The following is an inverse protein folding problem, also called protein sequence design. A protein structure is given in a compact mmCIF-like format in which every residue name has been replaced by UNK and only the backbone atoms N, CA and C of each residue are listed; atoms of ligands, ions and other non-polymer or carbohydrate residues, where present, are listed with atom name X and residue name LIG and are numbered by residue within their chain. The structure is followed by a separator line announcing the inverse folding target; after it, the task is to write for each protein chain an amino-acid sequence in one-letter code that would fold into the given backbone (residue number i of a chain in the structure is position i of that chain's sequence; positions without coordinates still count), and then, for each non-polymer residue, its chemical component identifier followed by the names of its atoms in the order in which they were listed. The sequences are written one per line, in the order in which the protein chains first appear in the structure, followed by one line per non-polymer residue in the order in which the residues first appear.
data_IF_387762403450
#
_entry.id   IF_387762403450
#
_cell.length_a   1.000
_cell.length_b   1.000
_cell.length_c   1.000
_cell.angle_alpha   90.00
_cell.angle_beta   90.00
_cell.angle_gamma   90.00
#
_symmetry.space_group_name_H-M   'P 1'
#
loop_
_entity.id
_entity.type
_entity.pdbx_description
1 polymer ?
#
# COMPACT_ATOMS: atom_id res chain seq x y z
N UNK A 1 8.98 -38.35 -0.27
CA UNK A 1 9.55 -37.76 0.73
C UNK A 1 8.35 -36.28 1.38
N UNK A 2 7.99 -36.61 2.59
CA UNK A 2 7.38 -35.59 2.80
C UNK A 2 7.71 -33.88 3.09
N UNK A 3 7.36 -33.16 2.53
CA UNK A 3 7.47 -31.77 2.17
C UNK A 3 7.88 -31.58 3.59
N UNK A 4 9.34 -30.61 3.65
CA UNK A 4 9.68 -30.34 5.33
C UNK A 4 8.66 -29.30 5.85
N UNK A 5 8.65 -29.10 6.92
CA UNK A 5 7.41 -28.01 7.06
C UNK A 5 7.88 -26.97 8.10
N UNK A 6 6.70 -25.84 7.47
CA UNK A 6 7.07 -24.33 8.01
C UNK A 6 7.16 -24.40 9.65
N UNK A 7 8.12 -23.91 10.09
CA UNK A 7 8.89 -24.04 11.70
C UNK A 7 8.23 -22.92 12.33
N UNK A 8 7.77 -22.05 13.73
CA UNK A 8 7.80 -21.12 13.74
C UNK A 8 8.97 -20.67 14.10
N UNK A 9 8.97 -19.34 13.63
CA UNK A 9 10.56 -18.88 13.74
C UNK A 9 10.19 -17.56 14.88
N UNK A 10 11.04 -17.37 15.76
CA UNK A 10 11.22 -16.86 17.31
C UNK A 10 12.50 -16.27 16.95
N UNK A 11 12.93 -14.57 17.84
CA UNK A 11 14.37 -14.34 18.44
C UNK A 11 14.91 -14.00 19.80
N UNK A 12 16.24 -13.94 19.90
CA UNK A 12 16.85 -13.82 21.69
C UNK A 12 16.37 -12.06 21.28
N UNK A 13 17.32 -11.95 22.53
CA UNK A 13 17.31 -10.72 22.85
C UNK A 13 18.38 -9.66 22.05
N UNK A 14 19.34 -10.45 21.52
CA UNK A 14 20.15 -9.66 20.57
C UNK A 14 19.52 -9.63 19.10
N UNK A 15 18.33 -10.15 18.71
CA UNK A 15 17.76 -10.41 17.69
C UNK A 15 18.10 -11.37 16.51
N UNK A 16 18.84 -12.47 17.05
CA UNK A 16 19.25 -13.64 16.00
C UNK A 16 17.77 -14.10 16.04
N UNK A 17 17.60 -14.91 14.50
CA UNK A 17 16.48 -15.33 14.47
C UNK A 17 16.56 -17.27 14.34
N UNK A 18 16.12 -18.21 15.22
CA UNK A 18 16.11 -19.36 15.08
C UNK A 18 14.50 -20.27 14.65
N UNK A 19 14.73 -21.11 14.53
CA UNK A 19 13.23 -22.06 14.12
C UNK A 19 13.12 -22.88 15.40
N UNK A 20 11.69 -22.88 15.60
CA UNK A 20 11.44 -23.80 16.97
C UNK A 20 11.77 -25.51 16.45
N UNK A 21 11.97 -25.91 17.18
CA UNK A 21 12.09 -27.46 16.94
C UNK A 21 10.60 -28.32 16.75
N UNK A 22 9.54 -27.80 17.21
CA UNK A 22 8.73 -28.57 17.63
C UNK A 22 7.32 -27.72 17.02
N UNK A 23 7.74 -26.51 16.61
CA UNK A 23 6.29 -25.71 16.87
C UNK A 23 6.38 -25.64 15.18
N UNK A 24 5.38 -25.35 14.42
CA UNK A 24 4.56 -25.36 13.08
C UNK A 24 4.67 -23.65 13.25
N UNK A 25 4.99 -22.69 11.43
CA UNK A 25 4.05 -21.84 11.54
C UNK A 25 2.80 -21.67 11.91
N UNK A 26 2.13 -20.44 12.42
CA UNK A 26 1.02 -20.44 12.33
C UNK A 26 1.02 -18.61 11.69
N UNK A 27 0.18 -18.12 11.20
CA UNK A 27 -0.54 -16.85 11.42
C UNK A 27 -2.03 -16.71 11.54
N UNK A 28 -2.23 -14.99 11.55
CA UNK A 28 -3.23 -14.76 12.77
C UNK A 28 -3.89 -13.94 11.00
N UNK A 29 -5.35 -14.56 11.22
CA UNK A 29 -6.29 -14.89 9.83
C UNK A 29 -7.13 -13.07 10.12
N UNK A 30 -7.04 -12.53 11.69
CA UNK A 30 -7.86 -11.34 11.81
C UNK A 30 -8.76 -12.08 12.99
N UNK A 31 -8.78 -13.15 12.94
CA UNK A 31 -10.59 -13.37 13.69
C UNK A 31 -9.75 -14.91 15.09
N UNK A 32 -9.03 -15.66 14.45
CA UNK A 32 -7.85 -17.07 15.17
C UNK A 32 -6.75 -16.99 14.64
N UNK A 33 -6.11 -17.48 15.10
CA UNK A 33 -4.33 -18.12 14.72
C UNK A 33 -4.82 -19.69 14.14
N UNK A 34 -4.13 -19.64 13.11
CA UNK A 34 -4.60 -21.03 12.16
C UNK A 34 -3.06 -21.75 11.61
N UNK A 35 -3.00 -22.78 11.48
CA UNK A 35 -1.70 -23.13 10.37
C UNK A 35 -1.80 -21.99 9.19
N UNK A 36 -0.59 -22.65 8.55
CA UNK A 36 -0.32 -22.01 6.99
C UNK A 36 -1.09 -23.02 6.36
N UNK A 37 -1.78 -22.84 5.31
CA UNK A 37 -2.03 -23.51 3.93
C UNK A 37 -0.59 -22.97 3.17
N UNK A 38 -0.18 -24.34 2.32
CA UNK A 38 1.19 -24.87 1.45
C UNK A 38 0.68 -24.01 0.18
N UNK A 39 -0.55 -23.58 0.16
CA UNK A 39 -0.82 -22.55 -1.58
C UNK A 39 -0.42 -21.50 -0.88
N UNK A 40 -0.37 -20.28 0.04
CA UNK A 40 -0.24 -19.34 0.87
C UNK A 40 1.11 -18.77 0.53
N UNK A 41 2.26 -20.07 0.74
CA UNK A 41 3.34 -20.30 1.49
C UNK A 41 4.22 -20.26 0.57
N UNK A 42 5.11 -19.30 0.44
CA UNK A 42 6.58 -18.88 -0.39
C UNK A 42 7.78 -18.30 0.60
N UNK A 43 8.64 -18.87 -0.36
CA UNK A 43 9.94 -17.91 0.38
C UNK A 43 9.70 -16.50 0.34
N UNK A 44 10.47 -15.98 1.56
CA UNK A 44 10.06 -14.61 1.76
C UNK A 44 11.11 -14.05 0.69
N UNK A 45 9.96 -13.00 -0.05
CA UNK A 45 10.00 -12.18 -1.43
C UNK A 45 11.79 -10.99 -1.12
N UNK A 46 12.46 -11.34 -1.70
CA UNK A 46 14.26 -10.22 -2.13
C UNK A 46 13.00 -8.60 -1.50
N UNK A 47 13.89 -7.88 -1.09
CA UNK A 47 13.34 -6.93 -0.20
C UNK A 47 12.25 -6.80 0.46
N UNK A 48 11.98 -7.89 1.11
CA UNK A 48 11.09 -7.49 2.31
C UNK A 48 12.28 -7.41 3.38
N UNK A 49 11.66 -6.97 4.44
CA UNK A 49 12.54 -6.71 5.70
C UNK A 49 12.14 -7.41 7.58
N UNK A 50 12.90 -7.82 8.10
CA UNK A 50 12.68 -9.01 9.22
C UNK A 50 12.76 -8.20 10.26
N UNK A 51 11.72 -8.35 11.12
CA UNK A 51 11.25 -7.37 12.42
C UNK A 51 11.09 -7.78 13.75
N UNK A 52 11.30 -7.81 14.58
CA UNK A 52 11.18 -8.20 15.99
C UNK A 52 9.88 -7.58 16.08
N UNK A 53 9.28 -7.85 17.07
CA UNK A 53 8.14 -7.37 17.41
C UNK A 53 8.34 -7.25 19.32
N UNK A 54 8.74 -6.28 19.65
CA UNK A 54 8.56 -5.98 21.23
C UNK A 54 7.53 -6.07 21.51
N UNK A 55 7.69 -7.28 23.26
CA UNK A 55 6.83 -6.97 24.64
C UNK A 55 5.70 -8.22 23.57
N UNK A 56 6.17 -9.27 22.81
CA UNK A 56 4.97 -10.00 22.08
C UNK A 56 6.12 -11.42 22.32
N UNK A 57 5.27 -12.64 22.66
CA UNK A 57 5.69 -13.85 22.78
C UNK A 57 5.08 -14.55 21.29
N UNK A 58 6.15 -15.30 20.49
CA UNK A 58 5.89 -16.05 19.42
C UNK A 58 5.01 -17.23 19.62
N UNK A 59 3.50 -17.36 18.81
CA UNK A 59 3.17 -18.39 18.63
C UNK A 59 3.16 -19.42 17.68
N UNK A 60 2.87 -20.56 18.06
CA UNK A 60 3.57 -22.09 17.15
C UNK A 60 2.65 -23.28 17.05
N UNK A 61 2.14 -24.35 16.05
CA UNK A 61 1.07 -25.00 16.23
C UNK A 61 1.85 -26.04 16.54
N UNK A 62 1.68 -27.11 17.65
CA UNK A 62 1.80 -28.54 18.44
C UNK A 62 1.11 -29.20 17.83
N UNK A 63 1.64 -29.49 16.63
CA UNK A 63 0.72 -30.69 15.72
C UNK A 63 0.09 -32.15 16.56
N UNK A 64 1.18 -32.38 18.04
CA UNK A 64 1.19 -33.58 18.64
C UNK A 64 -0.40 -33.38 19.46
N UNK A 65 -0.15 -32.18 20.33
CA UNK A 65 -1.25 -32.08 21.05
C UNK A 65 -2.00 -31.35 20.38
N UNK A 66 -2.16 -30.79 18.91
CA UNK A 66 -3.37 -30.57 18.30
C UNK A 66 -3.81 -28.87 18.86
N UNK A 67 -2.83 -28.22 19.21
CA UNK A 67 -3.52 -26.73 19.26
C UNK A 67 -1.99 -25.74 19.02
N UNK A 68 -2.44 -24.63 19.31
CA UNK A 68 -1.25 -23.44 19.28
C UNK A 68 -0.95 -23.13 20.63
N UNK A 69 0.37 -23.28 20.52
CA UNK A 69 1.35 -23.17 22.21
C UNK A 69 1.90 -21.88 21.71
N UNK A 70 2.06 -20.83 23.12
CA UNK A 70 2.78 -19.62 22.91
C UNK A 70 4.36 -20.16 23.65
N UNK A 71 4.94 -19.77 23.38
CA UNK A 71 6.88 -19.48 23.61
C UNK A 71 6.67 -18.87 24.51
N UNK A 72 6.69 -19.25 25.87
CA UNK A 72 7.42 -18.26 27.30
C UNK A 72 8.75 -18.73 27.52
N UNK A 73 9.18 -17.89 26.88
CA UNK A 73 10.76 -17.80 27.20
C UNK A 73 11.15 -16.89 27.39
N UNK A 74 12.04 -16.54 28.84
CA UNK A 74 12.98 -15.45 29.07
C UNK A 74 13.46 -14.84 28.17
N UNK A 75 13.56 -13.30 27.59
CA UNK A 75 14.31 -12.76 26.44
C UNK A 75 14.36 -13.36 25.06
N UNK A 76 13.35 -13.90 24.97
CA UNK A 76 12.61 -14.13 23.30
C UNK A 76 11.37 -13.33 22.70
N UNK A 77 11.40 -13.03 21.20
CA UNK A 77 10.55 -12.48 20.79
C UNK A 77 9.87 -12.75 19.89
N UNK A 78 8.59 -12.72 19.47
CA UNK A 78 7.83 -12.72 17.98
C UNK A 78 8.77 -12.03 17.28
N UNK A 79 8.77 -12.75 15.86
CA UNK A 79 9.38 -12.16 14.70
C UNK A 79 8.01 -11.98 13.66
N UNK A 80 8.35 -10.78 12.82
CA UNK A 80 7.34 -10.61 11.45
C UNK A 80 8.19 -10.07 10.95
N UNK A 81 7.52 -10.07 9.01
CA UNK A 81 8.40 -9.53 8.23
C UNK A 81 7.73 -8.38 7.55
N UNK A 82 8.17 -7.48 6.94
CA UNK A 82 7.47 -6.08 5.38
C UNK A 82 7.91 -6.91 4.68
N UNK A 83 6.53 -7.62 3.79
CA UNK A 83 6.72 -7.91 2.65
C UNK A 83 6.88 -7.19 1.62
N UNK A 84 7.53 -7.31 0.65
CA UNK A 84 8.05 -6.16 -0.28
C UNK A 84 6.94 -6.08 -1.34
N UNK A 85 6.75 -4.83 -2.24
CA UNK A 85 5.98 -4.03 -2.62
C UNK A 85 5.60 -5.46 -4.04
N UNK A 86 4.62 -5.08 -4.52
CA UNK A 86 3.63 -6.44 -5.44
C UNK A 86 3.25 -7.89 -4.74
N UNK A 87 3.67 -7.77 -3.40
CA UNK A 87 3.32 -8.79 -2.45
C UNK A 87 1.84 -8.86 -1.92
N UNK A 88 1.05 -9.50 -1.66
CA UNK A 88 -0.03 -9.53 -1.04
C UNK A 88 0.23 -10.49 0.63
N UNK A 89 0.20 -10.05 1.80
CA UNK A 89 0.37 -10.85 3.06
C UNK A 89 -1.30 -11.57 2.81
N UNK A 90 -1.32 -12.71 2.80
CA UNK A 90 -2.16 -13.41 3.12
C UNK A 90 -2.45 -14.05 4.88
N UNK A 91 -1.39 -13.69 5.43
CA UNK A 91 -1.78 -13.90 6.93
C UNK A 91 -0.93 -12.80 8.33
N UNK A 92 -1.30 -12.45 9.09
CA UNK A 92 -0.38 -11.49 10.15
C UNK A 92 0.17 -12.21 10.90
N UNK A 93 1.59 -11.84 11.55
CA UNK A 93 2.07 -12.92 12.66
C UNK A 93 1.00 -12.81 13.63
N UNK A 94 1.55 -14.30 14.05
CA UNK A 94 0.79 -14.86 16.01
C UNK A 94 1.35 -14.48 16.63
N UNK A 95 1.13 -13.74 17.89
CA UNK A 95 1.86 -13.70 18.91
C UNK A 95 0.71 -13.60 19.99
N UNK A 96 1.27 -13.29 21.36
CA UNK A 96 0.62 -13.34 22.72
C UNK A 96 1.03 -11.95 23.31
N UNK A 97 0.49 -10.78 22.79
CA UNK A 97 1.07 -9.56 23.69
C UNK A 97 0.95 -9.82 24.85
N UNK A 98 2.30 -9.01 25.48
CA UNK A 98 2.16 -8.37 26.91
C UNK A 98 1.56 -7.22 27.44
N UNK A 99 1.42 -6.86 28.76
CA UNK A 99 0.43 -5.68 28.97
C UNK A 99 0.64 -4.59 28.82
N UNK A 100 2.24 -4.35 28.61
CA UNK A 100 3.28 -3.26 28.27
C UNK A 100 3.50 -3.37 27.05
N UNK A 101 3.19 -4.32 26.29
CA UNK A 101 3.80 -4.63 24.71
C UNK A 101 3.16 -2.94 24.29
N UNK A 102 4.36 -2.29 23.37
CA UNK A 102 4.31 -1.34 22.86
C UNK A 102 3.59 -1.05 21.22
N UNK A 103 2.79 -0.22 20.86
CA UNK A 103 2.18 0.06 19.83
C UNK A 103 3.26 -0.22 18.22
N UNK A 104 2.87 -0.83 17.35
CA UNK A 104 3.64 -1.06 16.34
C UNK A 104 3.44 0.04 15.38
N UNK A 105 4.99 0.31 14.35
CA UNK A 105 5.14 1.19 13.67
C UNK A 105 4.05 0.94 12.90
N UNK A 106 4.19 1.71 11.65
CA UNK A 106 3.25 1.88 10.45
C UNK A 106 3.81 0.57 9.43
N UNK A 107 3.71 -0.41 9.47
CA UNK A 107 4.22 -0.81 8.74
C UNK A 107 2.96 -2.54 8.36
N UNK A 108 3.16 -3.09 7.26
CA UNK A 108 2.39 -4.49 7.02
C UNK A 108 3.26 -5.29 7.32
N UNK A 109 3.12 -6.05 8.92
CA UNK A 109 2.99 -7.29 9.59
C UNK A 109 2.19 -8.17 8.75
N UNK A 110 3.56 -9.08 8.36
CA UNK A 110 3.17 -10.65 8.18
C UNK A 110 3.61 -11.51 8.64
N UNK A 111 3.04 -12.65 8.76
CA UNK A 111 3.82 -14.05 9.48
C UNK A 111 4.76 -14.68 9.21
N UNK A 112 6.12 -14.96 9.59
CA UNK A 112 6.98 -15.87 9.24
C UNK A 112 7.93 -16.88 9.34
N UNK A 113 8.24 -17.70 9.18
CA UNK A 113 8.52 -19.08 9.79
C UNK A 113 9.94 -19.42 9.01
N UNK A 114 10.87 -20.29 9.21
CA UNK A 114 11.64 -21.12 8.59
C UNK A 114 11.23 -22.44 7.92
N UNK A 115 11.90 -22.94 7.18
CA UNK A 115 11.79 -24.38 6.36
C UNK A 115 12.87 -24.36 5.49
N UNK A 116 14.33 -25.41 6.34
CA UNK A 116 15.06 -26.16 5.44
C UNK A 116 16.29 -24.75 5.44
N UNK A 117 16.13 -24.02 6.53
CA UNK A 117 16.94 -22.88 6.86
C UNK A 117 16.66 -21.63 5.99
N UNK A 118 15.65 -21.72 5.04
CA UNK A 118 15.13 -20.48 4.57
C UNK A 118 13.54 -19.69 4.81
N UNK A 119 13.85 -18.61 5.06
CA UNK A 119 12.58 -17.96 5.54
C UNK A 119 11.46 -18.07 4.82
N UNK A 120 10.33 -18.19 5.19
CA UNK A 120 8.89 -18.52 4.08
C UNK A 120 8.14 -17.73 4.85
N UNK A 121 7.08 -17.32 3.60
CA UNK A 121 6.16 -16.74 4.60
C UNK A 121 4.39 -16.50 3.58
N UNK A 122 3.59 -16.47 4.34
CA UNK A 122 2.11 -16.72 3.73
C UNK A 122 2.03 -15.48 3.22
N UNK A 123 2.13 -15.50 1.80
CA UNK A 123 1.88 -14.03 0.19
C UNK A 123 1.84 -15.03 -0.94
N UNK A 124 1.14 -13.92 -1.75
CA UNK A 124 0.98 -13.90 -2.77
C UNK A 124 1.92 -13.04 -3.87
N UNK A 125 2.46 -12.86 -4.77
CA UNK A 125 2.79 -11.81 -6.01
C UNK A 125 1.30 -11.72 -6.60
N UNK A 126 1.05 -10.39 -6.74
CA UNK A 126 -0.38 -9.76 -7.40
C UNK A 126 -0.06 -8.89 -8.39
N UNK A 127 1.49 -8.76 -8.51
CA UNK A 127 1.81 -8.12 -9.68
C UNK A 127 3.15 -8.61 -9.92
N UNK A 128 3.04 -8.70 -11.28
CA UNK A 128 4.37 -9.44 -12.38
C UNK A 128 5.64 -7.96 -12.59
N UNK A 129 4.94 -7.14 -12.53
CA UNK A 129 6.10 -5.60 -12.56
C UNK A 129 7.03 -5.84 -11.99
N UNK A 130 8.48 -5.57 -12.04
CA UNK A 130 9.08 -5.94 -11.52
C UNK A 130 10.25 -4.20 -10.94
N UNK A 131 9.18 -3.12 -11.63
CA UNK A 131 9.60 -1.66 -11.29
C UNK A 131 9.76 -1.34 -10.07
N UNK A 132 9.66 -2.21 -9.04
CA UNK A 132 10.59 -1.50 -7.40
C UNK A 132 10.78 -2.70 -6.89
N UNK A 133 11.46 -3.80 -7.54
CA UNK A 133 12.17 -4.90 -7.41
C UNK A 133 13.81 -4.54 -7.08
N UNK A 134 14.34 -4.71 -5.71
CA UNK A 134 15.63 -4.31 -5.42
C UNK A 134 16.82 -3.93 -6.27
N UNK A 135 17.04 -5.15 -6.78
CA UNK A 135 18.34 -5.05 -7.59
C UNK A 135 17.75 -4.04 -8.64
N UNK A 136 16.74 -3.87 -8.93
CA UNK A 136 16.89 -2.76 -9.82
C UNK A 136 17.39 -1.36 -9.68
N UNK A 137 18.11 -1.23 -8.08
CA UNK A 137 18.01 0.61 -7.42
C UNK A 137 19.61 0.16 -6.89
N UNK A 138 20.46 0.72 -7.80
CA UNK A 138 21.85 1.06 -7.46
C UNK A 138 22.08 2.78 -6.81
N UNK A 139 22.30 2.56 -5.57
CA UNK A 139 22.16 4.07 -4.52
C UNK A 139 23.53 4.95 -5.02
N UNK A 140 24.38 4.24 -5.62
CA UNK A 140 25.47 5.24 -5.92
C UNK A 140 24.64 6.08 -7.62
N UNK A 141 24.42 5.41 -8.64
CA UNK A 141 24.03 5.65 -9.55
C UNK A 141 22.83 6.54 -9.45
N UNK A 142 21.91 6.11 -8.37
CA UNK A 142 20.96 7.44 -8.31
C UNK A 142 21.08 8.46 -7.71
N UNK A 143 21.99 8.38 -6.59
CA UNK A 143 22.63 9.76 -6.27
C UNK A 143 23.57 10.38 -7.42
N UNK A 144 23.86 10.11 -8.68
CA UNK A 144 24.42 10.86 -9.48
C UNK A 144 23.45 11.60 -10.26
N UNK A 145 22.40 10.36 -10.84
CA UNK A 145 21.23 11.23 -11.25
C UNK A 145 20.65 12.21 -10.85
N UNK A 146 20.27 12.27 -9.40
CA UNK A 146 19.78 13.35 -8.35
C UNK A 146 20.23 14.09 -8.85
N UNK A 147 21.46 14.26 -8.54
CA UNK A 147 22.86 16.01 -8.34
C UNK A 147 22.61 16.32 -9.78
N UNK A 148 22.26 16.00 -10.91
CA UNK A 148 22.45 16.35 -12.07
C UNK A 148 21.33 16.57 -12.76
N UNK A 149 20.23 16.04 -12.21
CA UNK A 149 18.96 16.92 -12.24
C UNK A 149 18.49 17.26 -11.69
N UNK A 150 18.62 17.91 -10.50
CA UNK A 150 18.57 18.84 -9.60
C UNK A 150 19.53 20.09 -10.05
N UNK A 151 20.63 20.26 -10.50
CA UNK A 151 21.36 21.17 -11.09
C UNK A 151 21.00 21.67 -12.42
N UNK A 152 20.25 20.54 -13.70
CA UNK A 152 19.28 20.99 -14.63
C UNK A 152 18.34 21.52 -14.15
N UNK A 153 17.73 21.48 -12.83
CA UNK A 153 16.48 22.61 -12.66
C UNK A 153 16.37 22.61 -11.62
N UNK A 154 17.33 24.00 -11.08
CA UNK A 154 17.61 24.48 -9.93
C UNK A 154 16.34 24.86 -9.23
N UNK A 155 16.11 25.62 -10.15
CA UNK A 155 14.82 26.30 -9.85
C UNK A 155 13.43 25.84 -9.64
N UNK A 156 13.15 24.58 -9.70
CA UNK A 156 11.94 23.79 -9.98
C UNK A 156 12.24 23.45 -8.05
N UNK A 157 11.47 23.77 -7.15
CA UNK A 157 11.47 23.39 -5.84
C UNK A 157 10.81 21.46 -5.90
N UNK A 158 10.47 21.10 -6.31
CA UNK A 158 9.20 20.14 -6.30
C UNK A 158 10.50 18.91 -6.94
N UNK A 159 11.69 19.26 -7.80
CA UNK A 159 12.31 18.33 -7.99
C UNK A 159 13.95 18.28 -7.12
N UNK A 160 13.77 19.41 -5.74
CA UNK A 160 14.77 19.79 -4.66
C UNK A 160 13.76 18.70 -3.25
N UNK A 161 12.80 18.89 -4.12
CA UNK A 161 11.72 17.70 -3.00
C UNK A 161 12.11 16.28 -3.36
N UNK A 162 11.85 16.12 -4.53
CA UNK A 162 12.04 14.79 -4.82
C UNK A 162 13.08 14.01 -4.83
N UNK A 163 14.54 14.79 -4.56
CA UNK A 163 15.38 14.41 -3.98
C UNK A 163 15.71 13.67 -2.65
N UNK A 164 15.29 14.74 -1.40
CA UNK A 164 14.62 14.20 -0.30
C UNK A 164 14.27 12.59 -0.43
N UNK A 165 13.25 12.70 -1.50
CA UNK A 165 12.40 11.00 -1.54
C UNK A 165 13.18 9.91 -1.75
N UNK A 166 14.13 10.52 -2.80
CA UNK A 166 14.74 9.36 -3.28
C UNK A 166 16.00 8.71 -2.84
N UNK A 167 16.56 9.55 -1.98
CA UNK A 167 17.78 9.53 -1.09
C UNK A 167 17.53 9.01 0.54
N UNK A 168 16.98 10.12 1.09
CA UNK A 168 16.36 9.86 2.49
C UNK A 168 15.58 8.82 2.70
N UNK A 169 14.50 8.74 1.63
CA UNK A 169 12.97 7.95 1.94
C UNK A 169 13.46 7.21 1.25
N UNK A 170 13.87 6.61 0.12
CA UNK A 170 14.39 5.72 -0.71
C UNK A 170 13.07 5.15 -1.36
N UNK A 171 12.18 6.39 -1.61
CA UNK A 171 10.80 6.47 -2.69
C UNK A 171 11.07 5.98 -3.88
N UNK A 172 10.71 4.69 -4.29
CA UNK A 172 10.78 4.40 -5.48
C UNK A 172 10.47 4.39 -6.61
N UNK A 173 8.85 5.54 -6.65
CA UNK A 173 8.69 5.95 -7.83
C UNK A 173 9.95 7.84 -8.07
N UNK A 174 10.39 8.38 -6.66
CA UNK A 174 11.40 9.21 -6.90
C UNK A 174 12.52 8.92 -7.60
N UNK A 175 12.78 7.79 -7.01
CA UNK A 175 14.27 6.86 -7.81
C UNK A 175 14.06 6.51 -9.24
N UNK A 176 12.51 6.39 -9.50
CA UNK A 176 12.36 5.38 -11.24
C UNK A 176 12.18 7.42 -11.61
N UNK A 177 12.18 8.25 -11.18
CA UNK A 177 12.22 9.54 -11.68
C UNK A 177 13.58 10.13 -12.30
N UNK A 178 14.27 9.80 -11.50
CA UNK A 178 15.76 10.12 -11.71
C UNK A 178 16.13 9.18 -12.53
N UNK A 179 16.19 8.21 -12.55
CA UNK A 179 17.01 7.03 -13.48
C UNK A 179 15.62 7.00 -14.94
N UNK A 180 14.63 8.08 -14.75
CA UNK A 180 14.17 8.19 -16.70
C UNK A 180 13.56 6.94 -17.00
N UNK A 181 12.55 6.30 -15.95
CA UNK A 181 11.53 4.95 -16.21
C UNK A 181 10.75 5.28 -14.99
N UNK A 182 9.67 4.45 -15.83
CA UNK A 182 8.21 3.78 -15.57
C UNK A 182 7.70 5.19 -14.77
N UNK A 183 7.34 5.59 -13.56
CA UNK A 183 6.36 6.18 -12.96
C UNK A 183 7.67 7.65 -11.85
N UNK A 184 6.46 8.81 -12.32
CA UNK A 184 7.03 9.74 -11.44
C UNK A 184 6.10 10.41 -10.47
N UNK A 185 6.77 10.37 -9.58
CA UNK A 185 5.69 11.61 -8.46
C UNK A 185 5.53 12.95 -8.50
N UNK A 186 4.35 13.80 -8.65
CA UNK A 186 3.89 15.09 -8.00
C UNK A 186 3.28 15.23 -7.18
N UNK A 187 3.90 15.47 -6.22
CA UNK A 187 3.45 15.53 -4.75
C UNK A 187 3.26 17.26 -4.94
N UNK A 188 1.73 16.98 -4.59
CA UNK A 188 1.26 18.67 -4.68
C UNK A 188 0.65 19.22 -3.60
N UNK A 189 0.14 18.59 -2.54
CA UNK A 189 -0.41 19.06 -1.28
C UNK A 189 0.01 18.92 0.23
N UNK A 190 0.26 20.02 0.45
CA UNK A 190 1.34 19.94 2.05
C UNK A 190 -0.56 19.18 3.31
N UNK A 191 -1.33 19.32 3.19
CA UNK A 191 -2.80 19.00 3.88
C UNK A 191 -3.71 18.19 3.28
N UNK A 192 -4.17 17.34 4.07
CA UNK A 192 -5.33 16.36 3.89
C UNK A 192 -6.27 16.77 4.78
N UNK A 193 -7.45 16.09 4.31
CA UNK A 193 -8.88 16.29 4.61
C UNK A 193 -8.78 15.29 5.57
N UNK A 194 -8.39 14.05 5.74
CA UNK A 194 -9.01 13.01 6.75
C UNK A 194 -7.93 12.78 7.66
N UNK A 195 -8.28 12.25 8.90
CA UNK A 195 -7.39 12.30 9.87
C UNK A 195 -7.42 10.53 10.38
N UNK A 196 -6.66 9.99 9.30
CA UNK A 196 -6.53 8.31 8.76
C UNK A 196 -5.97 7.84 10.08
N UNK A 197 -6.20 6.84 10.48
CA UNK A 197 -5.73 6.24 12.17
C UNK A 197 -4.56 6.04 11.75
N UNK A 198 -4.16 5.66 10.72
CA UNK A 198 -2.53 4.67 10.58
C UNK A 198 -1.81 5.93 9.04
N UNK A 199 -2.23 6.86 9.52
CA UNK A 199 -1.95 8.15 8.29
C UNK A 199 0.19 7.96 8.08
N UNK A 200 0.52 7.86 7.04
CA UNK A 200 1.78 7.40 6.58
C UNK A 200 2.64 8.85 7.03
N UNK A 201 2.16 9.90 6.48
CA UNK A 201 2.25 11.25 6.22
C UNK A 201 2.27 12.28 7.73
N UNK A 202 1.29 11.75 8.17
CA UNK A 202 0.90 12.86 9.62
C UNK A 202 0.50 11.74 10.40
N UNK A 203 0.82 12.06 11.76
CA UNK A 203 0.51 11.06 13.08
C UNK A 203 0.26 12.16 14.04
N UNK A 204 -0.84 12.17 15.26
CA UNK A 204 -0.52 12.84 16.14
C UNK A 204 0.70 13.47 16.50
N UNK A 205 1.19 14.59 17.23
CA UNK A 205 2.25 14.99 18.13
C UNK A 205 2.35 15.05 19.63
N UNK A 206 2.80 13.62 20.39
CA UNK A 206 2.35 13.35 21.82
C UNK A 206 1.26 12.52 21.92
N UNK A 207 0.90 11.72 20.77
CA UNK A 207 0.82 10.02 21.03
C UNK A 207 1.97 8.58 21.56
N UNK A 208 1.90 7.77 21.90
CA UNK A 208 3.21 7.00 22.23
C UNK A 208 4.18 7.33 21.03
N UNK A 209 4.73 7.42 21.25
CA UNK A 209 6.23 8.01 20.68
C UNK A 209 6.40 7.29 19.24
N UNK A 210 5.95 6.19 19.35
CA UNK A 210 6.20 4.72 17.68
C UNK A 210 4.91 5.01 17.14
N UNK A 211 4.24 5.46 16.84
CA UNK A 211 3.60 6.01 15.58
C UNK A 211 4.24 7.38 14.85
N UNK A 212 5.34 6.75 14.43
CA UNK A 212 5.58 8.09 13.78
C UNK A 212 5.30 7.82 12.14
N UNK A 213 5.28 9.16 11.92
CA UNK A 213 5.04 8.46 10.36
C UNK A 213 6.31 8.55 9.26
N UNK A 214 6.20 7.22 9.01
CA UNK A 214 6.95 7.04 7.72
C UNK A 214 7.56 8.44 6.98
N UNK A 215 6.85 9.05 6.29
CA UNK A 215 7.58 10.40 5.75
C UNK A 215 6.99 11.49 6.08
N UNK A 216 7.80 12.72 6.02
CA UNK A 216 7.15 14.13 6.15
C UNK A 216 6.38 14.33 4.74
N UNK A 217 5.26 15.25 5.18
CA UNK A 217 4.59 16.09 4.06
C UNK A 217 5.48 17.12 3.79
N UNK A 218 5.42 16.85 1.76
CA UNK A 218 5.50 18.43 1.63
C UNK A 218 5.70 19.65 2.23
N UNK A 219 6.37 19.95 2.22
CA UNK A 219 6.22 22.06 2.82
C UNK A 219 6.02 22.54 2.24
N UNK A 220 5.32 22.65 0.81
CA UNK A 220 4.85 23.70 0.42
C UNK A 220 3.57 22.96 -0.85
N UNK A 221 3.24 24.10 -1.54
CA UNK A 221 2.31 23.79 -2.73
C UNK A 221 3.19 24.48 -4.08
N UNK A 222 3.26 23.11 -4.67
CA UNK A 222 4.16 23.34 -6.34
C UNK A 222 3.02 24.19 -7.09
N UNK A 223 3.68 25.54 -7.86
CA UNK A 223 2.95 25.62 -8.94
C UNK A 223 2.22 24.78 -10.14
N UNK A 224 1.18 25.15 -10.70
CA UNK A 224 1.47 24.08 -11.89
C UNK A 224 2.59 24.04 -13.10
N UNK A 225 3.05 25.17 -13.04
CA UNK A 225 4.28 25.00 -13.99
C UNK A 225 6.00 23.84 -13.61
N UNK A 226 6.06 24.27 -11.90
CA UNK A 226 6.70 22.74 -11.26
C UNK A 226 5.91 21.70 -11.78
N UNK A 227 5.32 21.33 -11.47
CA UNK A 227 4.52 20.07 -12.00
C UNK A 227 4.42 19.39 -13.33
N UNK A 228 4.19 20.62 -14.05
CA UNK A 228 3.85 20.25 -15.70
C UNK A 228 5.44 20.21 -15.73
N UNK A 229 6.30 20.80 -15.57
CA UNK A 229 7.79 20.90 -15.97
C UNK A 229 8.60 19.70 -15.97
N UNK A 230 8.17 18.96 -14.60
CA UNK A 230 8.57 17.74 -14.00
C UNK A 230 7.93 16.60 -14.87
N UNK A 231 6.66 16.63 -15.17
CA UNK A 231 5.77 15.64 -15.72
C UNK A 231 6.14 15.81 -17.26
N UNK A 232 6.19 16.55 -18.02
CA UNK A 232 6.65 16.92 -19.58
C UNK A 232 7.53 16.32 -19.61
N UNK A 233 9.36 16.87 -19.07
CA UNK A 233 10.08 15.54 -18.70
C UNK A 233 10.33 14.72 -18.50
N UNK A 234 9.69 13.97 -17.70
CA UNK A 234 9.23 12.61 -17.70
C UNK A 234 9.09 12.06 -19.06
N UNK A 235 8.30 12.66 -19.13
CA UNK A 235 7.02 11.97 -20.47
C UNK A 235 8.19 11.86 -21.57
N UNK A 236 8.88 13.00 -21.53
CA UNK A 236 9.81 12.80 -22.94
C UNK A 236 10.62 12.17 -22.78
N UNK A 237 11.45 11.69 -21.25
CA UNK A 237 12.56 10.93 -21.69
C UNK A 237 12.49 9.19 -21.27
N UNK A 238 10.95 9.09 -21.11
CA UNK A 238 10.34 7.74 -20.91
C UNK A 238 9.46 7.06 -22.33
N UNK A 239 8.98 8.05 -22.53
CA UNK A 239 8.01 8.34 -23.84
C UNK A 239 6.73 7.87 -23.68
N UNK A 240 6.06 6.89 -24.66
CA UNK A 240 4.89 6.30 -24.03
C UNK A 240 3.97 5.68 -22.78
N UNK A 241 5.35 5.24 -22.55
CA UNK A 241 5.43 4.41 -21.32
C UNK A 241 5.20 4.97 -19.93
N UNK A 242 5.47 6.37 -20.10
CA UNK A 242 5.78 7.28 -18.84
C UNK A 242 4.56 7.32 -17.89
N UNK A 243 4.35 7.73 -16.50
CA UNK A 243 3.41 7.54 -15.83
C UNK A 243 3.80 8.78 -14.82
N UNK A 244 3.20 9.54 -15.07
CA UNK A 244 2.93 10.87 -13.86
C UNK A 244 2.01 10.80 -13.44
N UNK A 245 1.83 11.08 -11.33
CA UNK A 245 0.89 10.83 -10.51
C UNK A 245 1.20 11.67 -9.69
N UNK A 246 -0.19 12.48 -9.48
CA UNK A 246 -0.57 13.32 -8.41
C UNK A 246 -0.91 12.62 -7.04
N UNK A 247 -0.56 12.82 -6.00
CA UNK A 247 -0.63 11.92 -4.60
C UNK A 247 0.27 10.63 -4.39
N UNK A 248 1.00 11.40 -3.13
CA UNK A 248 2.44 10.41 -3.02
C UNK A 248 2.37 10.68 -1.72
N UNK A 249 3.08 9.40 -1.26
CA UNK A 249 3.58 8.77 0.44
C UNK A 249 3.60 10.09 1.15
N UNK A 250 4.66 10.74 0.72
CA UNK A 250 5.18 12.58 1.29
C UNK A 250 4.02 13.72 0.63
N UNK A 251 3.01 13.29 0.56
CA UNK A 251 1.63 14.49 0.57
C UNK A 251 0.79 14.46 1.53
N UNK A 252 -0.25 15.12 1.68
CA UNK A 252 -1.73 14.77 2.09
C UNK A 252 -2.57 14.45 1.16
N UNK A 253 -4.24 15.36 0.59
CA UNK A 253 -4.84 15.03 0.34
C UNK A 253 -4.70 15.61 -1.26
N UNK A 254 -4.45 15.64 -2.40
CA UNK A 254 -3.74 16.24 -3.99
C UNK A 254 -5.39 17.06 -4.03
N UNK A 255 -6.39 16.39 -4.56
CA UNK A 255 -7.56 17.41 -3.95
C UNK A 255 -7.41 18.56 -3.32
N UNK A 256 -6.47 18.59 -2.33
CA UNK A 256 -7.04 19.82 -1.69
C UNK A 256 -6.55 20.83 -2.41
N UNK A 257 -5.59 20.77 -3.59
CA UNK A 257 -4.83 21.35 -4.46
C UNK A 257 -5.60 21.63 -5.69
N UNK A 258 -6.40 21.19 -5.99
CA UNK A 258 -7.92 20.75 -7.60
C UNK A 258 -7.77 21.72 -8.26
N UNK A 259 -7.11 23.03 -8.15
CA UNK A 259 -7.35 24.16 -9.02
C UNK A 259 -6.02 24.08 -9.95
N UNK A 260 -4.94 24.15 -9.27
CA UNK A 260 -3.53 23.76 -9.49
C UNK A 260 -3.66 22.53 -10.08
N UNK A 261 -3.96 21.44 -9.74
CA UNK A 261 -3.60 19.80 -10.44
C UNK A 261 -4.89 19.93 -12.41
N UNK A 262 -5.54 20.61 -12.16
CA UNK A 262 -6.85 21.05 -12.79
C UNK A 262 -5.75 21.85 -14.63
N UNK A 263 -4.82 22.78 -14.12
CA UNK A 263 -4.16 23.70 -14.26
C UNK A 263 -2.97 22.98 -14.90
N UNK A 264 -2.11 22.29 -14.19
CA UNK A 264 -1.42 21.36 -14.28
C UNK A 264 -1.10 20.20 -15.58
N UNK A 265 -2.53 19.76 -15.26
CA UNK A 265 -2.78 19.00 -16.53
C UNK A 265 -3.17 19.28 -17.91
N UNK A 266 -3.80 20.71 -17.88
CA UNK A 266 -4.06 21.42 -18.86
C UNK A 266 -2.67 21.83 -19.68
N UNK A 267 -1.52 22.30 -18.67
CA UNK A 267 0.02 22.38 -19.61
C UNK A 267 0.58 21.14 -19.89
N UNK A 268 0.44 20.21 -19.52
CA UNK A 268 0.56 18.82 -19.85
C UNK A 268 -0.13 18.85 -21.69
N UNK A 269 -1.34 18.44 -21.05
CA UNK A 269 -1.68 18.05 -22.20
C UNK A 269 -1.85 18.72 -23.51
N UNK A 270 -1.76 20.52 -23.60
CA UNK A 270 -1.50 21.18 -24.36
C UNK A 270 -0.06 21.00 -25.09
N UNK A 271 1.17 19.82 -24.55
CA UNK A 271 2.30 19.63 -25.16
C UNK A 271 2.33 18.55 -25.72
N UNK A 272 1.54 17.56 -25.04
CA UNK A 272 1.55 16.39 -25.41
C UNK A 272 0.66 15.46 -25.06
N UNK A 273 0.29 14.40 -26.09
CA UNK A 273 -0.79 13.15 -25.46
C UNK A 273 -0.06 11.91 -24.76
N UNK A 274 1.19 12.12 -25.02
CA UNK A 274 2.23 10.81 -24.35
C UNK A 274 1.85 10.82 -22.69
N UNK A 275 2.16 9.38 -22.66
CA UNK A 275 2.33 9.00 -21.17
C UNK A 275 0.59 8.84 -20.60
N UNK A 276 0.82 8.91 -19.19
CA UNK A 276 -0.52 8.73 -18.27
C UNK A 276 -0.68 9.61 -17.60
N UNK A 277 -1.44 10.47 -17.47
CA UNK A 277 -1.22 11.73 -16.31
C UNK A 277 -2.54 10.65 -15.38
N UNK A 278 -2.19 10.67 -14.05
CA UNK A 278 -2.61 9.70 -13.02
C UNK A 278 -3.20 10.37 -12.15
N UNK A 279 -3.73 10.39 -10.79
CA UNK A 279 -4.57 11.21 -9.72
C UNK A 279 -4.56 9.83 -8.65
N UNK A 280 -3.45 9.71 -7.66
CA UNK A 280 -3.64 8.73 -6.32
C UNK A 280 -4.38 10.00 -5.45
N UNK A 281 -5.43 9.37 -4.63
CA UNK A 281 -6.67 10.66 -4.06
C UNK A 281 -7.65 9.64 -3.00
N UNK A 282 -8.23 10.01 -2.13
CA UNK A 282 -9.20 9.94 -1.44
C UNK A 282 -10.34 10.29 -1.98
N UNK A 283 -10.71 11.13 -3.39
CA UNK A 283 -11.54 11.29 -4.24
C UNK A 283 -12.59 11.88 -3.67
N UNK A 284 -12.31 12.66 -2.34
CA UNK A 284 -13.14 13.03 -1.53
C UNK A 284 -13.81 14.27 -2.45
N UNK A 285 -14.07 15.22 -3.41
CA UNK A 285 -14.23 16.30 -4.10
C UNK A 285 -14.82 15.90 -5.59
N UNK A 286 -15.70 15.33 -5.82
CA UNK A 286 -16.14 15.09 -7.05
C UNK A 286 -16.16 16.37 -8.21
N UNK A 287 -16.59 17.62 -7.62
CA UNK A 287 -16.41 18.40 -8.73
C UNK A 287 -14.89 18.74 -8.97
N UNK A 288 -13.82 18.61 -8.43
CA UNK A 288 -12.57 18.54 -8.60
C UNK A 288 -12.08 17.67 -9.41
N UNK A 289 -12.50 16.36 -9.30
CA UNK A 289 -12.66 15.24 -10.13
C UNK A 289 -12.86 15.36 -11.57
N UNK A 290 -14.08 15.69 -12.15
CA UNK A 290 -14.60 16.27 -13.08
C UNK A 290 -14.00 17.17 -13.69
N UNK A 291 -13.29 18.06 -12.84
CA UNK A 291 -12.39 19.26 -13.83
C UNK A 291 -11.34 18.97 -14.42
N UNK A 292 -10.43 17.59 -13.60
CA UNK A 292 -9.00 17.05 -14.18
C UNK A 292 -9.67 16.01 -15.31
N UNK A 293 -10.75 15.48 -15.23
CA UNK A 293 -11.14 15.06 -16.07
C UNK A 293 -11.78 15.56 -17.87
N UNK A 294 -11.95 16.45 -17.44
CA UNK A 294 -12.37 17.53 -18.41
C UNK A 294 -10.97 17.87 -19.00
N UNK A 295 -10.01 18.28 -18.21
CA UNK A 295 -8.91 18.51 -18.51
C UNK A 295 -7.34 17.60 -19.06
N UNK A 296 -8.12 16.27 -19.50
CA UNK A 296 -7.55 15.19 -19.76
C UNK A 296 -6.53 14.07 -18.87
N UNK A 297 -6.79 14.35 -17.79
CA UNK A 297 -6.53 12.96 -16.62
C UNK A 297 -6.62 11.95 -17.04
N UNK A 298 -5.85 10.78 -17.17
CA UNK A 298 -6.19 9.61 -17.71
C UNK A 298 -6.74 8.86 -17.26
N UNK A 299 -6.17 8.45 -15.12
CA UNK A 299 -7.07 7.58 -14.55
C UNK A 299 -7.08 8.21 -13.05
N UNK A 300 -7.98 7.68 -12.45
CA UNK A 300 -8.28 7.81 -11.57
C UNK A 300 -8.33 6.62 -10.51
N UNK A 301 -6.97 6.82 -9.28
CA UNK A 301 -6.60 5.68 -8.22
C UNK A 301 -7.39 6.11 -6.76
N UNK A 302 -8.72 5.49 -6.76
CA UNK A 302 -9.03 6.11 -5.18
C UNK A 302 -8.59 4.73 -3.75
N UNK A 303 -8.06 5.48 -3.40
CA UNK A 303 -7.29 4.56 -2.27
C UNK A 303 -8.60 4.58 -1.30
N UNK A 304 -8.79 3.57 -0.36
CA UNK A 304 -9.54 3.02 0.57
C UNK A 304 -9.44 1.96 1.33
N UNK A 305 -9.89 1.94 2.39
CA UNK A 305 -9.70 0.48 3.39
C UNK A 305 -10.84 -0.26 3.52
N UNK A 306 -11.67 0.10 2.81
CA UNK A 306 -13.31 -0.80 2.91
C UNK A 306 -14.02 -0.47 1.79
N UNK A 307 -15.20 -0.93 0.86
CA UNK A 307 -16.19 -0.53 -0.01
C UNK A 307 -17.38 0.00 1.39
N UNK A 308 -17.37 -0.58 2.63
CA UNK A 308 -18.50 -0.84 3.35
C UNK A 308 -18.30 0.81 4.53
N UNK A 309 -19.46 1.69 4.18
CA UNK A 309 -18.79 3.17 4.74
C UNK A 309 -18.74 2.89 6.19
N UNK A 310 -19.54 2.51 7.34
CA UNK A 310 -18.99 2.51 8.55
C UNK A 310 -17.34 2.43 8.77
N UNK A 311 -16.84 1.26 7.97
CA UNK A 311 -15.18 0.71 8.68
C UNK A 311 -14.47 1.39 7.34
N UNK A 312 -14.86 2.07 6.75
CA UNK A 312 -14.35 3.06 5.69
C UNK A 312 -14.16 4.59 6.64
N UNK A 313 -15.08 4.88 7.38
CA UNK A 313 -14.96 6.26 8.60
C UNK A 313 -14.02 5.96 9.31
N UNK A 314 -14.29 4.75 9.76
CA UNK A 314 -13.75 4.81 10.89
C UNK A 314 -12.04 4.96 10.73
N UNK A 315 -11.65 4.39 10.01
CA UNK A 315 -10.34 4.92 9.76
C UNK A 315 -9.66 5.90 8.81
N UNK A 316 -10.34 6.52 8.03
CA UNK A 316 -10.63 7.54 6.93
C UNK A 316 -10.56 8.61 7.97
N UNK A 317 -11.74 8.65 9.04
CA UNK A 317 -12.05 9.72 10.03
C UNK A 317 -12.39 11.06 8.87
N UNK A 318 -13.54 11.18 7.87
CA UNK A 318 -13.21 12.50 7.04
C UNK A 318 -13.51 13.76 7.52
N UNK A 319 -12.94 14.76 7.07
CA UNK A 319 -13.32 16.15 7.04
C UNK A 319 -13.69 16.92 6.30
N UNK A 320 -15.17 17.41 6.53
CA UNK A 320 -15.32 17.97 5.29
C UNK A 320 -16.16 17.13 4.28
N UNK A 321 -15.84 16.03 4.36
CA UNK A 321 -16.47 15.38 2.98
C UNK A 321 -16.99 13.62 3.50
N UNK A 322 -18.03 12.99 2.47
CA UNK A 322 -18.77 12.12 3.23
C UNK A 322 -18.30 10.59 1.80
N UNK A 323 -18.42 9.30 2.73
CA UNK A 323 -18.34 8.13 1.63
C UNK A 323 -18.80 8.49 0.49
N UNK A 324 -20.03 9.03 0.06
CA UNK A 324 -20.68 8.79 -0.80
C UNK A 324 -20.48 9.93 -1.57
N UNK A 325 -19.50 10.82 -1.44
CA UNK A 325 -18.58 11.88 -2.04
C UNK A 325 -17.18 11.49 -3.10
N UNK A 326 -17.01 9.89 -2.62
CA UNK A 326 -15.73 9.29 -2.82
C UNK A 326 -16.51 8.12 -4.14
N UNK A 327 -17.65 7.82 -3.35
CA UNK A 327 -18.44 6.70 -4.65
C UNK A 327 -18.90 7.78 -6.25
N UNK A 328 -19.22 8.86 -5.55
CA UNK A 328 -19.82 9.91 -6.68
C UNK A 328 -18.38 10.60 -7.42
N UNK A 329 -17.37 10.54 -7.02
CA UNK A 329 -16.34 10.45 -7.64
C UNK A 329 -15.68 9.65 -8.74
N UNK A 330 -16.01 8.27 -7.91
CA UNK A 330 -15.68 7.03 -9.27
C UNK A 330 -17.02 7.23 -10.24
N UNK A 331 -18.31 7.46 -9.99
CA UNK A 331 -19.00 7.43 -11.36
C UNK A 331 -18.71 8.68 -12.16
N UNK A 332 -18.17 9.92 -11.49
CA UNK A 332 -17.62 10.69 -12.45
C UNK A 332 -16.50 10.06 -13.64
N UNK A 333 -15.58 9.67 -13.04
CA UNK A 333 -14.58 8.96 -13.84
C UNK A 333 -14.92 8.20 -14.66
N UNK A 334 -15.65 7.13 -14.56
CA UNK A 334 -16.34 5.97 -15.17
C UNK A 334 -17.48 7.10 -16.26
N UNK A 335 -17.95 7.98 -15.77
CA UNK A 335 -18.72 8.50 -17.06
C UNK A 335 -18.06 9.73 -18.50
N UNK A 336 -16.77 9.67 -17.78
CA UNK A 336 -16.15 10.66 -18.49
C UNK A 336 -15.17 9.41 -19.10
N UNK A 337 -14.88 7.83 -19.00
CA UNK A 337 -14.16 7.34 -19.68
C UNK A 337 -12.84 7.09 -19.23
N UNK A 338 -12.69 7.45 -18.35
CA UNK A 338 -11.13 7.46 -17.52
C UNK A 338 -11.23 6.33 -16.72
N UNK A 339 -9.96 5.60 -16.82
CA UNK A 339 -9.55 4.67 -16.41
C UNK A 339 -9.50 4.71 -14.83
N UNK A 340 -10.59 3.96 -14.06
CA UNK A 340 -10.51 3.74 -12.92
C UNK A 340 -10.00 2.75 -11.79
N UNK A 341 -9.62 2.95 -10.64
CA UNK A 341 -8.34 1.95 -9.78
C UNK A 341 -8.82 2.32 -8.71
N UNK A 342 -9.23 1.18 -7.94
CA UNK A 342 -9.07 1.27 -6.44
C UNK A 342 -7.85 0.56 -5.50
N UNK A 343 -6.85 1.47 -5.14
CA UNK A 343 -5.99 1.51 -4.11
C UNK A 343 -6.46 0.88 -2.82
N UNK A 344 -6.51 -0.47 -2.44
CA UNK A 344 -7.61 -1.34 -1.82
C UNK A 344 -6.48 -1.73 -0.74
N UNK A 345 -6.78 -1.14 0.26
CA UNK A 345 -6.10 -1.46 1.79
C UNK A 345 -6.53 -3.32 2.27
N UNK A 346 -6.13 -4.11 1.70
CA UNK A 346 -6.14 -5.58 2.32
C UNK A 346 -5.49 -5.67 3.43
N UNK A 347 -6.37 -6.07 4.34
CA UNK A 347 -6.55 -6.42 5.99
C UNK A 347 -6.96 -7.76 6.15
N UNK A 348 -6.03 -8.93 6.57
CA UNK A 348 -6.99 -10.24 7.19
C UNK A 348 -7.51 -10.11 8.32
N UNK A 349 -9.13 -10.65 8.26
CA UNK A 349 -9.99 -10.35 8.66
C UNK A 349 -11.24 -9.57 8.69
N UNK A 350 -10.81 -8.97 7.81
CA UNK A 350 -11.73 -7.38 7.39
C UNK A 350 -12.05 -7.47 5.78
N UNK A 351 -10.70 -7.66 5.18
CA UNK A 351 -10.78 -7.65 3.57
C UNK A 351 -11.90 -9.03 2.97
N UNK A 352 -11.50 -9.91 3.55
CA UNK A 352 -11.57 -11.43 3.31
C UNK A 352 -13.09 -12.06 3.84
N UNK A 353 -14.29 -11.22 4.11
CA UNK A 353 -15.22 -11.65 4.87
C UNK A 353 -15.93 -10.93 3.81
N UNK A 354 -17.68 -11.64 3.92
CA UNK A 354 -18.31 -12.00 2.94
C UNK A 354 -18.79 -10.75 2.40
N UNK A 355 -19.80 -10.12 3.55
CA UNK A 355 -19.89 -8.78 3.46
C UNK A 355 -19.37 -7.68 2.70
N UNK A 356 -17.20 -7.90 3.16
CA UNK A 356 -16.36 -7.16 1.88
C UNK A 356 -16.61 -7.36 0.47
N UNK A 357 -16.66 -8.61 0.49
CA UNK A 357 -16.90 -9.01 -0.93
C UNK A 357 -17.99 -8.43 -1.86
N UNK A 358 -19.13 -8.63 -1.10
CA UNK A 358 -20.58 -7.84 -1.86
C UNK A 358 -20.38 -6.53 -1.61
N UNK A 359 -19.83 -6.03 -0.95
CA UNK A 359 -19.92 -4.22 -0.75
C UNK A 359 -18.82 -3.72 -1.96
N UNK A 360 -17.68 -4.91 -1.95
CA UNK A 360 -16.51 -4.70 -3.13
C UNK A 360 -17.59 -4.69 -4.85
N UNK A 361 -18.12 -5.59 -4.76
CA UNK A 361 -18.82 -5.90 -6.36
C UNK A 361 -19.27 -4.90 -6.38
N UNK A 362 -20.75 -4.79 -6.05
CA UNK A 362 -21.61 -3.86 -5.85
C UNK A 362 -21.24 -2.20 -6.12
N UNK A 363 -19.85 -2.07 -5.82
CA UNK A 363 -19.14 -0.71 -6.02
C UNK A 363 -17.94 -1.01 -7.51
N UNK A 364 -17.86 -2.23 -7.92
CA UNK A 364 -17.21 -2.54 -8.80
C UNK A 364 -18.28 -2.12 -10.41
N UNK A 365 -19.20 -3.10 -10.25
CA UNK A 365 -20.50 -2.73 -10.44
C UNK A 365 -21.29 -1.36 -10.87
N UNK A 366 -21.20 -0.92 -10.04
CA UNK A 366 -21.69 0.74 -10.14
C UNK A 366 -21.09 1.75 -10.66
N UNK A 367 -19.52 1.68 -10.45
CA UNK A 367 -18.38 2.85 -10.41
C UNK A 367 -17.84 1.78 -12.22
N UNK A 368 -18.04 0.83 -12.44
CA UNK A 368 -17.37 0.44 -13.27
C UNK A 368 -15.72 0.05 -13.56
N UNK A 369 -15.57 -0.27 -12.07
CA UNK A 369 -13.94 -0.67 -11.75
C UNK A 369 -13.08 -1.45 -12.81
N UNK A 370 -11.99 -0.70 -13.25
CA UNK A 370 -11.42 -1.55 -14.19
C UNK A 370 -10.16 -2.09 -13.15
N UNK A 371 -9.31 -1.57 -12.35
CA UNK A 371 -8.83 -2.37 -11.90
C UNK A 371 -8.08 -2.30 -9.99
N UNK A 372 -8.14 -3.26 -9.81
CA UNK A 372 -7.60 -3.30 -8.05
C UNK A 372 -6.49 -3.24 -7.73
N UNK A 373 -5.75 -2.25 -7.47
CA UNK A 373 -4.35 -2.48 -6.54
C UNK A 373 -4.58 -3.38 -4.96
N UNK A 374 -4.07 -4.28 -4.94
CA UNK A 374 -3.67 -4.67 -3.67
C UNK A 374 -3.16 -4.60 -3.05
N UNK A 375 -2.81 -3.56 -2.03
CA UNK A 375 -2.20 -2.72 -0.90
C UNK A 375 -2.14 -3.40 0.48
N UNK A 376 -1.11 -4.27 0.74
CA UNK A 376 -1.45 -4.43 2.24
C UNK A 376 -1.48 -3.29 2.96
N UNK A 377 -2.30 -3.28 4.19
CA UNK A 377 -2.30 -2.12 5.09
C UNK A 377 -1.35 -2.32 6.29
N UNK A 378 -0.93 -1.00 6.12
CA UNK A 378 0.38 -0.39 7.27
C UNK A 378 -0.26 0.10 8.04
N UNK A 379 -0.29 -0.86 9.31
CA UNK A 379 -0.91 -0.27 10.29
C UNK A 379 -0.91 -1.73 11.62
N UNK A 380 -0.66 -1.36 13.38
CA UNK A 380 -0.53 -1.99 14.30
C UNK A 380 -1.74 -2.98 13.85
N UNK A 381 -2.07 -4.17 13.63
CA UNK A 381 -2.78 -5.47 13.24
C UNK A 381 -3.63 -5.06 14.82
N UNK A 382 -3.72 -5.23 16.11
CA UNK A 382 -4.54 -4.83 16.87
C UNK A 382 -5.23 -3.64 16.92
N UNK A 383 -4.62 -2.99 16.51
CA UNK A 383 -5.03 -1.26 16.71
C UNK A 383 -6.26 -0.88 15.64
N UNK A 384 -5.89 -1.62 14.14
CA UNK A 384 -6.97 -2.03 13.05
C UNK A 384 -8.18 -2.83 13.36
N UNK A 385 -8.12 -4.20 13.94
CA UNK A 385 -9.26 -4.61 14.66
C UNK A 385 -9.91 -4.29 15.58
N UNK A 386 -9.45 -3.24 16.77
CA UNK A 386 -10.14 -2.89 17.53
C UNK A 386 -10.75 -1.58 17.02
N UNK A 387 -9.96 -0.41 15.98
CA UNK A 387 -10.83 0.05 15.04
C UNK A 387 -11.98 -0.14 14.13
N UNK A 388 -11.80 -0.95 13.67
CA UNK A 388 -13.02 -1.83 12.92
C UNK A 388 -14.51 -2.66 14.02
N UNK A 389 -13.78 -3.08 14.82
CA UNK A 389 -14.29 -3.88 15.69
C UNK A 389 -15.55 -2.44 16.47
N UNK A 390 -15.00 -1.53 17.08
CA UNK A 390 -16.02 -0.50 17.40
C UNK A 390 -16.95 0.26 16.31
N UNK A 391 -16.48 -0.07 15.05
CA UNK A 391 -17.40 0.02 14.08
C UNK A 391 -18.49 -0.68 13.37
N UNK A 392 -18.64 -1.89 14.34
CA UNK A 392 -19.41 -3.12 14.25
C UNK A 392 -19.17 -3.63 12.35
N UNK A 393 -17.68 -3.56 12.23
CA UNK A 393 -16.95 -3.97 10.85
C UNK A 393 -16.19 -4.90 10.69
N UNK A 394 -16.57 -6.19 12.02
CA UNK A 394 -15.78 -7.43 11.63
C UNK A 394 -17.30 -8.72 11.05
N UNK A 395 -16.27 -9.08 10.67
CA UNK A 395 -16.74 -10.48 10.00
C UNK A 395 -16.27 -12.08 10.03
N UNK A 396 -16.72 -13.18 9.92
CA UNK A 396 -15.60 -14.76 9.77
C UNK A 396 -14.62 -14.16 8.55
N UNK A 397 -14.19 -14.69 8.58
CA UNK A 397 -13.14 -14.18 7.23
C UNK A 397 -12.85 -15.64 6.70
N UNK A 398 -13.48 -15.62 5.15
CA UNK A 398 -13.20 -16.79 4.57
C UNK A 398 -11.55 -17.02 3.98
N UNK A 399 -10.77 -16.19 4.33
CA UNK A 399 -9.39 -16.30 3.83
C UNK A 399 -9.23 -15.36 2.89
N UNK A 400 -8.00 -14.52 1.98
CA UNK A 400 -7.97 -13.56 0.69
C UNK A 400 -7.35 -14.67 0.00
N UNK A 401 -7.15 -15.75 0.04
CA UNK A 401 -6.99 -16.48 -0.98
C UNK A 401 -8.40 -17.20 -2.03
N UNK A 402 -9.10 -17.35 -1.30
CA UNK A 402 -10.48 -17.75 -1.42
C UNK A 402 -11.32 -16.58 -2.30
N UNK A 403 -11.12 -15.48 -1.17
CA UNK A 403 -11.87 -14.13 -1.65
C UNK A 403 -10.87 -13.87 -2.34
N UNK A 404 -10.26 -13.34 -2.97
CA UNK A 404 -9.30 -13.18 -4.13
C UNK A 404 -9.51 -14.00 -5.70
N UNK A 405 -10.35 -15.41 -5.57
CA UNK A 405 -10.83 -16.49 -6.49
C UNK A 405 -11.65 -15.87 -6.51
N UNK A 406 -12.99 -15.62 -5.98
CA UNK A 406 -14.15 -15.07 -5.82
C UNK A 406 -14.48 -14.38 -6.63
N UNK A 407 -13.64 -12.86 -6.35
CA UNK A 407 -13.55 -11.87 -6.44
C UNK A 407 -13.33 -11.86 -8.19
N UNK A 408 -12.30 -12.58 -8.40
CA UNK A 408 -11.93 -13.24 -9.98
C UNK A 408 -12.96 -13.17 -10.98
N UNK A 409 -13.57 -14.11 -10.26
CA UNK A 409 -14.76 -15.10 -10.17
C UNK A 409 -15.85 -14.24 -10.57
N UNK A 410 -16.64 -13.16 -9.83
CA UNK A 410 -17.40 -12.59 -10.05
C UNK A 410 -16.89 -11.36 -10.83
N UNK A 411 -15.88 -10.79 -10.90
CA UNK A 411 -15.79 -9.76 -11.99
C UNK A 411 -14.61 -10.24 -13.21
N UNK A 412 -14.53 -11.09 -13.98
CA UNK A 412 -13.73 -12.01 -14.85
C UNK A 412 -12.82 -10.63 -15.55
N UNK A 413 -13.31 -9.33 -15.66
CA UNK A 413 -12.91 -8.25 -16.96
C UNK A 413 -12.08 -7.48 -15.75
N UNK A 414 -12.12 -6.99 -14.60
CA UNK A 414 -11.32 -6.82 -13.64
C UNK A 414 -9.60 -7.32 -13.57
N UNK A 415 -9.15 -6.18 -13.94
CA UNK A 415 -7.27 -6.08 -13.72
C UNK A 415 -7.31 -6.14 -12.32
N UNK A 416 -6.05 -7.12 -11.90
CA UNK A 416 -5.48 -6.93 -10.26
C UNK A 416 -4.18 -6.63 -10.64
N UNK A 417 -3.30 -5.72 -9.72
CA UNK A 417 -2.10 -5.36 -9.42
C UNK A 417 -2.03 -4.57 -8.17
N UNK A 418 -0.53 -4.22 -8.61
CA UNK A 418 -0.01 -3.22 -7.17
C UNK A 418 0.61 -1.81 -7.96
N UNK A 419 0.95 -2.00 -9.31
CA UNK A 419 1.25 -0.22 -9.69
C UNK A 419 0.40 0.28 -10.36
N UNK A 420 0.95 1.77 -10.53
CA UNK A 420 0.26 2.65 -11.76
C UNK A 420 0.34 1.98 -13.12
N UNK A 421 -0.96 1.65 -13.89
CA UNK A 421 -0.15 0.69 -15.11
C UNK A 421 0.13 2.05 -15.96
N UNK A 422 0.73 1.68 -17.19
CA UNK A 422 0.85 2.43 -18.32
C UNK A 422 -0.11 2.18 -19.18
N UNK A 423 0.10 3.27 -20.40
CA UNK A 423 -1.66 3.22 -21.20
C UNK A 423 -1.64 1.93 -21.58
N UNK A 424 -0.55 0.71 -22.54
CA UNK A 424 -0.01 -0.21 -22.84
C UNK A 424 -1.45 -1.22 -22.07
N UNK A 425 -0.78 -1.04 -20.95
CA UNK A 425 -1.91 -2.22 -19.88
C UNK A 425 -3.18 -2.11 -19.54
N UNK A 426 -3.71 -0.55 -19.71
CA UNK A 426 -5.08 -0.39 -19.19
C UNK A 426 -5.64 -0.61 -21.12
N UNK A 427 -4.91 -0.47 -21.71
CA UNK A 427 -5.83 -1.32 -23.41
C UNK A 427 -5.73 -2.92 -23.60
N UNK A 428 -5.25 -3.45 -22.20
CA UNK A 428 -4.76 -4.56 -22.68
C UNK A 428 -5.78 -5.63 -21.96
N UNK A 429 -6.70 -5.15 -21.07
CA UNK A 429 -7.61 -5.67 -20.34
C UNK A 429 -9.27 -5.52 -20.31
#
# INVERSE_FOLDING_TARGET
MAASRAMMAFADAEGRVYEHPELELVGWDGECWRPVDERELRPMPEGSDLFLLPGRQAAGFDRQADEVAILDEPGTSAVSCFIAPAYLRTLMPAYAALDDAPALPLFAYSAVGLRDGELVVPTLRVDEDIRQDPFRFDIDVIADKVEARCAAYGDNRLVQHLRRCALDYHCRAAQNYFLDRFEAPLPAAPTCNALCVGCISLQPKGGDEQAVAAHDRIGFAPTSEELAQVALGHIERVGADAVVSFGQGCEGEPLSQGSRLVEAVRRIRAKTDLGVVNLNSNASRPGYVRALCDAGLDSLRISTNSARDNVYRAYYRPKGYRFEDVRESARVARDAGIYLMLNYFVFPGVTDTEAELDALSAWIEDAGVDMIQLRNLNIDPELYLETVAAARGLGEPMGLLPWLERLRERHPRLAFGYFNPPRRRMNAA
#
